data_IF_819250657211
#
_entry.id   IF_819250657211
#
_cell.length_a   1.000
_cell.length_b   1.000
_cell.length_c   1.000
_cell.angle_alpha   90.00
_cell.angle_beta   90.00
_cell.angle_gamma   90.00
#
_symmetry.space_group_name_H-M   'P 1'
#
loop_
_entity.id
_entity.type
_entity.pdbx_description
1 polymer ?
#
# COMPACT_ATOMS: atom_id res chain seq x y z
N UNK A 1 25.87 -41.78 0.74
CA UNK A 1 24.55 -41.76 0.86
C UNK A 1 24.16 -41.07 1.90
N UNK A 2 23.39 -39.61 1.46
CA UNK A 2 23.16 -38.60 2.62
C UNK A 2 21.84 -38.61 2.76
N UNK A 3 21.46 -39.12 4.05
CA UNK A 3 20.02 -39.01 4.14
C UNK A 3 19.54 -37.51 4.11
N UNK A 4 18.38 -37.46 3.49
CA UNK A 4 18.06 -35.91 3.47
C UNK A 4 16.77 -36.10 4.62
N UNK A 5 16.95 -35.16 5.83
CA UNK A 5 15.64 -35.14 6.51
C UNK A 5 14.75 -34.18 6.20
N UNK A 6 13.49 -34.65 5.49
CA UNK A 6 12.37 -33.79 5.10
C UNK A 6 11.98 -33.62 6.48
N UNK A 7 12.10 -32.05 7.03
CA UNK A 7 10.92 -31.39 7.86
C UNK A 7 10.23 -31.45 7.41
N UNK A 8 9.04 -31.75 7.60
CA UNK A 8 7.86 -31.17 7.17
C UNK A 8 7.01 -30.15 8.54
N UNK A 9 7.38 -28.69 7.91
CA UNK A 9 6.45 -28.11 8.98
C UNK A 9 5.09 -28.32 8.76
N UNK A 10 4.57 -28.91 9.78
CA UNK A 10 3.38 -29.01 10.51
C UNK A 10 2.73 -27.54 10.51
N UNK A 11 1.76 -27.30 9.40
CA UNK A 11 0.76 -26.52 9.28
C UNK A 11 -0.13 -26.60 10.46
N UNK A 12 -0.59 -25.60 11.50
CA UNK A 12 -1.07 -26.08 12.51
C UNK A 12 -2.54 -25.66 11.74
N UNK A 13 -3.36 -26.43 11.18
CA UNK A 13 -4.76 -25.93 10.58
C UNK A 13 -5.35 -26.47 11.82
N UNK A 14 -6.20 -25.24 12.28
CA UNK A 14 -7.30 -25.29 13.40
C UNK A 14 -8.04 -26.74 13.71
N UNK A 15 -7.98 -27.52 14.23
CA UNK A 15 -9.19 -28.25 14.52
C UNK A 15 -10.83 -27.73 14.88
N UNK A 16 -11.49 -28.57 13.67
CA UNK A 16 -13.24 -27.91 13.99
C UNK A 16 -13.22 -28.97 14.84
N UNK A 17 -13.50 -28.49 15.94
CA UNK A 17 -14.40 -29.38 16.79
C UNK A 17 -15.62 -28.36 17.24
N UNK A 18 -16.86 -28.80 16.60
CA UNK A 18 -18.05 -28.09 16.91
C UNK A 18 -18.39 -26.63 16.55
N UNK A 19 -18.13 -26.56 15.22
CA UNK A 19 -18.54 -25.21 14.27
C UNK A 19 -17.97 -23.76 14.92
N UNK A 20 -17.25 -23.90 16.10
CA UNK A 20 -16.60 -22.26 16.24
C UNK A 20 -15.33 -21.99 16.19
N UNK A 21 -14.76 -21.18 15.11
CA UNK A 21 -13.34 -21.15 15.22
C UNK A 21 -13.32 -20.51 16.40
N UNK A 22 -11.98 -20.84 17.60
CA UNK A 22 -11.54 -20.09 18.46
C UNK A 22 -10.70 -19.04 18.10
N UNK A 23 -10.87 -18.00 18.64
CA UNK A 23 -9.91 -16.74 18.26
C UNK A 23 -8.80 -16.69 19.75
N UNK A 24 -7.53 -15.97 19.40
CA UNK A 24 -6.99 -15.51 20.59
C UNK A 24 -7.47 -14.26 21.09
N UNK A 25 -7.40 -13.91 22.46
CA UNK A 25 -8.48 -12.51 23.16
C UNK A 25 -7.54 -11.75 22.26
N UNK A 26 -6.60 -11.48 21.51
CA UNK A 26 -6.50 -10.07 20.78
C UNK A 26 -6.98 -9.93 19.41
N UNK A 27 -7.39 -11.07 19.02
CA UNK A 27 -8.38 -10.86 18.11
C UNK A 27 -9.55 -11.21 18.73
N UNK A 28 -10.32 -11.72 19.06
CA UNK A 28 -11.91 -11.97 19.40
C UNK A 28 -12.09 -10.58 19.97
N UNK A 29 -11.29 -9.68 20.38
CA UNK A 29 -11.64 -8.53 21.13
C UNK A 29 -12.66 -7.61 19.54
N UNK A 30 -11.93 -8.02 18.82
CA UNK A 30 -11.90 -6.61 16.94
C UNK A 30 -12.45 -7.70 16.21
N UNK A 31 -13.16 -8.89 16.03
CA UNK A 31 -13.95 -9.76 15.43
C UNK A 31 -15.68 -9.35 15.67
N UNK A 32 -16.24 -8.74 14.67
CA UNK A 32 -17.54 -9.25 14.41
C UNK A 32 -18.17 -10.23 14.12
N UNK A 33 -17.48 -10.66 12.60
CA UNK A 33 -18.13 -11.83 12.22
C UNK A 33 -17.48 -12.98 11.72
N UNK A 34 -17.46 -14.01 12.92
CA UNK A 34 -16.47 -15.04 13.36
C UNK A 34 -17.01 -15.80 12.45
N UNK A 35 -18.28 -16.24 12.00
CA UNK A 35 -18.70 -17.68 11.08
C UNK A 35 -18.11 -17.53 9.74
N UNK A 36 -17.63 -18.54 9.29
CA UNK A 36 -17.08 -19.26 8.05
C UNK A 36 -18.13 -18.91 7.18
N UNK A 37 -19.46 -18.92 7.04
CA UNK A 37 -20.23 -19.06 6.75
C UNK A 37 -21.51 -17.66 6.58
N UNK A 38 -21.21 -16.40 5.97
CA UNK A 38 -21.86 -15.21 5.53
C UNK A 38 -22.93 -14.89 3.97
N UNK A 39 -23.48 -14.63 4.22
CA UNK A 39 -24.59 -13.96 3.44
C UNK A 39 -23.98 -11.93 3.80
N UNK A 40 -23.95 -11.56 2.55
CA UNK A 40 -24.12 -9.83 2.74
C UNK A 40 -25.15 -9.70 1.85
N UNK A 41 -26.44 -9.33 2.22
CA UNK A 41 -27.30 -8.94 0.97
C UNK A 41 -27.58 -7.32 1.07
N UNK A 42 -28.67 -7.16 0.01
CA UNK A 42 -28.42 -5.92 -0.36
C UNK A 42 -27.65 -4.74 -0.36
N UNK A 43 -26.59 -5.23 -0.53
CA UNK A 43 -25.44 -4.45 -1.14
C UNK A 43 -25.26 -4.16 -2.63
N UNK A 44 -24.71 -2.53 -2.39
CA UNK A 44 -24.19 -2.31 -3.73
C UNK A 44 -22.54 -2.52 -3.59
N UNK A 45 -22.07 -3.11 -4.84
CA UNK A 45 -20.94 -4.43 -4.99
C UNK A 45 -19.99 -3.11 -6.24
N UNK A 46 -19.20 -2.98 -5.79
CA UNK A 46 -17.92 -2.16 -6.70
C UNK A 46 -16.70 -3.56 -6.64
N UNK A 47 -16.60 -3.79 -7.80
CA UNK A 47 -16.24 -5.16 -8.05
C UNK A 47 -14.73 -5.33 -8.10
N UNK A 48 -14.33 -3.64 -8.55
CA UNK A 48 -12.61 -3.75 -8.74
C UNK A 48 -11.95 -3.87 -9.67
N UNK A 49 -12.64 -3.95 -10.99
CA UNK A 49 -12.43 -3.91 -12.59
C UNK A 49 -12.71 -2.89 -12.87
N UNK A 50 -13.25 -1.86 -12.68
CA UNK A 50 -13.43 -0.42 -13.03
C UNK A 50 -14.00 -0.70 -13.62
N UNK A 51 -15.55 -1.85 -13.81
CA UNK A 51 -16.84 -1.80 -14.38
C UNK A 51 -17.83 -0.70 -13.11
N UNK A 52 -18.79 -0.17 -13.96
CA UNK A 52 -20.12 0.07 -13.32
C UNK A 52 -20.67 -0.47 -12.11
N UNK A 53 -20.91 -0.05 -10.68
CA UNK A 53 -21.53 -0.59 -9.10
C UNK A 53 -22.52 -1.39 -9.98
N UNK A 54 -23.18 -2.51 -9.32
CA UNK A 54 -23.88 -3.20 -9.29
C UNK A 54 -24.80 -3.37 -7.97
N UNK A 55 -25.93 -2.66 -8.40
CA UNK A 55 -27.26 -2.25 -7.07
C UNK A 55 -27.86 -3.53 -6.36
N UNK A 56 -28.00 -3.76 -5.09
CA UNK A 56 -28.96 -5.00 -4.62
C UNK A 56 -28.24 -5.86 -5.12
N UNK A 57 -27.17 -6.36 -4.63
CA UNK A 57 -26.30 -8.00 -4.69
C UNK A 57 -26.30 -8.16 -3.33
N UNK A 58 -26.23 -9.78 -3.38
CA UNK A 58 -25.91 -10.40 -1.90
C UNK A 58 -24.57 -11.32 -2.27
N UNK A 59 -23.55 -11.53 -1.61
CA UNK A 59 -22.54 -11.90 -1.73
C UNK A 59 -22.46 -13.17 -0.51
N UNK A 60 -22.35 -14.45 -1.21
CA UNK A 60 -22.29 -15.44 -0.23
C UNK A 60 -20.66 -15.62 -0.23
N UNK A 61 -20.48 -16.10 1.02
CA UNK A 61 -18.94 -16.31 1.67
C UNK A 61 -18.78 -17.20 2.30
N UNK A 62 -17.95 -18.27 2.28
CA UNK A 62 -17.90 -19.74 2.85
C UNK A 62 -16.53 -20.34 2.54
N UNK A 63 -16.19 -20.49 3.82
CA UNK A 63 -14.68 -21.47 4.02
C UNK A 63 -13.44 -19.92 3.40
N UNK A 64 -13.91 -18.72 3.94
CA UNK A 64 -12.74 -17.78 3.61
C UNK A 64 -13.10 -17.14 2.40
N UNK A 65 -13.72 -17.63 1.29
CA UNK A 65 -14.03 -17.34 -0.11
C UNK A 65 -15.41 -16.90 -0.70
N UNK A 66 -15.34 -16.09 -1.67
CA UNK A 66 -17.13 -15.92 -2.25
C UNK A 66 -16.89 -16.78 -2.67
N UNK A 67 -18.40 -17.17 -3.18
CA UNK A 67 -19.09 -18.82 -3.84
C UNK A 67 -19.75 -18.23 -4.23
N UNK A 68 -20.49 -17.20 -4.04
CA UNK A 68 -21.14 -16.42 -5.28
C UNK A 68 -21.61 -14.97 -5.03
N UNK A 69 -22.11 -14.50 -6.12
CA UNK A 69 -22.33 -12.85 -6.99
C UNK A 69 -23.37 -12.94 -7.60
N UNK A 70 -24.38 -12.25 -6.81
CA UNK A 70 -25.68 -11.45 -7.80
C UNK A 70 -26.84 -10.80 -6.76
N UNK A 71 -27.65 -10.61 -7.40
CA UNK A 71 -29.04 -9.88 -7.45
C UNK A 71 -30.35 -11.27 -6.03
N UNK A 72 -29.74 -12.25 -6.73
CA UNK A 72 -30.78 -13.56 -6.35
C UNK A 72 -29.56 -14.59 -5.80
N UNK A 73 -28.44 -14.21 -5.28
CA UNK A 73 -27.76 -15.63 -5.00
C UNK A 73 -28.08 -16.11 -3.89
N UNK A 74 -28.16 -17.90 -4.12
CA UNK A 74 -28.41 -18.55 -3.78
C UNK A 74 -28.04 -18.71 -2.26
N UNK A 75 -28.65 -18.40 -1.09
CA UNK A 75 -28.28 -18.42 0.43
C UNK A 75 -28.26 -19.54 0.80
N UNK A 76 -27.53 -20.42 0.97
CA UNK A 76 -27.46 -21.92 1.62
C UNK A 76 -27.51 -22.13 2.78
N UNK A 77 -28.47 -22.86 3.71
CA UNK A 77 -29.42 -23.24 5.00
C UNK A 77 -28.42 -22.92 5.92
N UNK A 78 -28.50 -22.51 7.23
CA UNK A 78 -27.54 -22.41 8.34
C UNK A 78 -26.33 -21.12 7.79
N UNK A 79 -26.62 -20.00 6.96
CA UNK A 79 -25.76 -19.14 6.51
C UNK A 79 -25.92 -17.90 7.53
N UNK A 80 -25.35 -17.09 8.50
CA UNK A 80 -25.82 -15.89 8.81
C UNK A 80 -25.58 -15.01 7.60
N UNK A 81 -27.06 -14.49 7.46
CA UNK A 81 -27.23 -13.28 6.53
C UNK A 81 -27.16 -12.24 7.35
N UNK A 82 -26.69 -11.13 6.30
CA UNK A 82 -26.61 -9.61 7.17
C UNK A 82 -27.62 -8.62 6.23
N UNK A 83 -28.18 -8.14 6.31
CA UNK A 83 -28.91 -6.88 5.59
C UNK A 83 -28.26 -5.29 5.60
N UNK A 84 -27.46 -5.41 5.24
CA UNK A 84 -26.24 -4.37 4.30
C UNK A 84 -27.14 -3.24 3.11
N UNK A 85 -28.40 -2.99 3.74
CA UNK A 85 -29.08 -1.99 2.91
C UNK A 85 -28.12 -1.03 3.06
N UNK A 86 -28.48 -0.05 1.95
CA UNK A 86 -27.11 1.09 2.11
C UNK A 86 -25.97 1.08 2.33
N UNK A 87 -25.40 0.10 2.11
CA UNK A 87 -23.94 -0.57 2.25
C UNK A 87 -23.28 -0.06 0.82
N UNK A 88 -22.10 0.12 0.70
CA UNK A 88 -20.95 -0.64 -0.51
C UNK A 88 -19.79 -1.32 -0.21
N UNK A 89 -20.18 -2.72 -0.55
CA UNK A 89 -18.51 -3.25 -0.95
C UNK A 89 -17.96 -3.45 -1.69
N UNK A 90 -16.20 -3.01 -1.33
CA UNK A 90 -15.34 -2.95 -2.24
C UNK A 90 -14.85 -4.21 -2.06
N UNK A 91 -13.52 -4.72 -2.97
CA UNK A 91 -12.29 -5.88 -2.57
C UNK A 91 -11.51 -4.99 -1.39
N UNK A 92 -10.93 -5.38 -0.82
CA UNK A 92 -10.01 -5.14 0.12
C UNK A 92 -8.44 -4.29 -0.40
N UNK A 93 -8.10 -3.49 0.20
CA UNK A 93 -7.62 -2.43 -0.44
C UNK A 93 -6.18 -3.23 -0.42
N UNK A 94 -5.20 -3.01 -1.47
CA UNK A 94 -3.86 -3.76 -1.61
C UNK A 94 -3.17 -2.60 -1.66
N UNK A 95 -2.06 -2.26 -0.51
CA UNK A 95 -0.96 -1.41 -0.69
C UNK A 95 -0.56 -1.86 -0.67
N UNK A 96 0.66 -0.76 -2.21
CA UNK A 96 1.48 -1.02 -2.83
C UNK A 96 2.47 0.03 -2.15
N UNK A 97 2.43 0.70 -1.34
CA UNK A 97 3.83 1.55 -0.84
C UNK A 97 3.41 1.88 0.87
N UNK A 98 3.32 0.41 1.75
CA UNK A 98 3.18 0.83 3.33
C UNK A 98 4.35 0.63 3.87
N UNK A 99 4.08 1.09 5.19
CA UNK A 99 5.57 0.78 5.96
C UNK A 99 4.83 0.40 7.53
N UNK A 100 5.13 0.08 8.24
CA UNK A 100 5.16 -0.38 9.38
C UNK A 100 6.15 0.13 10.97
N UNK A 101 6.22 1.49 10.43
CA UNK A 101 6.91 2.44 10.64
C UNK A 101 6.12 3.67 10.59
N UNK A 102 6.25 5.19 11.75
CA UNK A 102 5.70 6.14 11.02
C UNK A 102 7.35 7.23 11.32
N UNK A 103 7.46 8.25 10.58
CA UNK A 103 8.43 8.88 10.60
C UNK A 103 7.92 10.33 11.30
N UNK A 104 8.34 11.36 12.05
CA UNK A 104 8.55 12.46 11.84
C UNK A 104 9.73 13.43 12.59
N UNK A 105 9.86 14.30 12.18
CA UNK A 105 11.69 15.32 12.58
C UNK A 105 12.48 14.67 13.07
N UNK A 106 13.09 13.68 11.80
CA UNK A 106 14.24 12.42 11.47
C UNK A 106 13.92 11.15 12.50
N UNK A 107 12.83 11.00 13.17
CA UNK A 107 12.80 10.09 13.94
C UNK A 107 11.99 8.84 13.35
N UNK A 108 12.28 7.59 13.68
CA UNK A 108 11.26 6.60 13.05
C UNK A 108 10.97 5.18 14.02
N UNK A 109 9.79 5.56 14.32
CA UNK A 109 8.86 4.54 15.16
C UNK A 109 8.31 3.51 14.55
N UNK A 110 8.75 1.88 15.40
CA UNK A 110 8.16 1.09 14.74
C UNK A 110 6.67 0.35 15.21
N UNK A 111 5.55 1.02 14.22
CA UNK A 111 4.10 0.42 14.68
C UNK A 111 4.02 -1.11 15.15
N UNK A 112 4.47 -1.71 15.67
CA UNK A 112 4.38 -3.48 15.79
C UNK A 112 2.91 -3.51 16.27
N UNK A 113 1.92 -2.62 17.18
CA UNK A 113 1.06 -3.14 17.35
C UNK A 113 -0.37 -2.08 16.78
N UNK A 114 0.13 -1.05 16.02
CA UNK A 114 -0.60 0.22 15.33
C UNK A 114 -0.95 0.01 13.65
N UNK A 115 0.15 0.02 13.46
CA UNK A 115 -0.01 -0.22 12.14
C UNK A 115 -0.84 -1.20 11.35
N UNK A 116 -0.56 -2.68 11.75
CA UNK A 116 -1.49 -3.74 11.29
C UNK A 116 -3.06 -3.54 11.57
N UNK A 117 -3.02 -2.96 12.89
CA UNK A 117 -4.87 -2.77 13.38
C UNK A 117 -5.42 -1.41 11.98
N UNK A 118 -4.23 -0.24 12.21
CA UNK A 118 -4.94 0.98 11.26
C UNK A 118 -5.50 0.52 9.73
N UNK A 119 -4.42 -0.54 9.42
CA UNK A 119 -4.50 -0.93 8.08
C UNK A 119 -5.73 -1.70 7.82
N UNK A 120 -5.71 -2.62 8.53
CA UNK A 120 -6.99 -3.35 8.82
C UNK A 120 -8.50 -3.01 9.17
N UNK A 121 -8.07 -1.64 9.62
CA UNK A 121 -9.58 -1.18 10.06
C UNK A 121 -10.07 -0.25 8.92
N UNK A 122 -9.06 0.29 8.38
CA UNK A 122 -9.36 1.23 6.97
C UNK A 122 -9.43 0.39 5.63
N UNK A 123 -9.73 -0.80 5.76
CA UNK A 123 -9.87 -1.64 4.87
C UNK A 123 -8.38 -2.31 3.88
N UNK A 124 -7.22 -1.77 4.04
CA UNK A 124 -6.59 -2.59 3.50
C UNK A 124 -6.29 -4.03 4.07
N UNK A 125 -6.49 -5.00 3.53
CA UNK A 125 -6.15 -6.61 3.51
C UNK A 125 -4.86 -7.09 3.04
N UNK A 126 -4.42 -6.63 2.17
CA UNK A 126 -2.81 -6.48 1.63
C UNK A 126 -2.14 -5.77 1.56
N UNK A 127 -1.19 -5.54 2.17
CA UNK A 127 0.05 -4.41 2.33
C UNK A 127 1.32 -5.23 1.54
N UNK A 128 2.04 -4.32 0.68
CA UNK A 128 3.84 -4.58 0.65
C UNK A 128 4.24 -3.39 1.49
N UNK A 129 5.23 -3.66 2.08
CA UNK A 129 6.15 -3.02 2.77
C UNK A 129 7.08 -2.03 1.96
N UNK A 130 7.45 -1.38 1.64
CA UNK A 130 8.20 -0.64 0.98
C UNK A 130 9.80 -0.25 1.30
N UNK A 131 10.64 -1.04 1.53
CA UNK A 131 11.85 -0.66 2.40
C UNK A 131 11.38 -0.74 4.06
N UNK A 132 12.72 -1.50 4.48
CA UNK A 132 12.09 -1.83 6.00
C UNK A 132 13.60 -1.38 6.74
N UNK A 133 13.14 -0.24 7.41
CA UNK A 133 14.05 0.49 8.50
C UNK A 133 14.61 -0.81 10.16
N UNK A 134 13.28 -1.65 10.03
CA UNK A 134 13.94 -2.90 10.97
C UNK A 134 13.28 -4.44 10.44
N UNK A 135 14.05 -4.69 9.32
CA UNK A 135 13.35 -5.77 8.06
C UNK A 135 13.02 -7.43 9.29
N UNK A 136 13.52 -7.72 10.56
CA UNK A 136 13.05 -8.76 10.82
C UNK A 136 12.16 -8.46 12.17
N UNK A 137 11.68 -7.09 12.28
CA UNK A 137 10.78 -6.90 12.83
C UNK A 137 9.16 -6.95 11.89
N UNK A 138 9.41 -6.53 11.09
CA UNK A 138 8.59 -6.81 9.45
C UNK A 138 8.22 -8.48 9.66
N UNK A 139 9.26 -9.19 9.50
CA UNK A 139 9.06 -10.37 9.39
C UNK A 139 8.41 -11.25 10.82
N UNK A 140 8.72 -11.12 11.66
CA UNK A 140 8.23 -11.46 13.29
C UNK A 140 6.65 -10.54 12.99
N UNK A 141 6.15 -9.59 12.81
CA UNK A 141 4.54 -9.20 12.23
C UNK A 141 4.31 -10.05 11.46
N UNK A 142 4.63 -10.31 10.36
CA UNK A 142 4.14 -10.88 8.98
C UNK A 142 3.89 -12.39 9.71
N UNK A 143 4.49 -13.21 10.74
CA UNK A 143 4.54 -14.26 11.44
C UNK A 143 3.41 -14.69 12.30
N UNK A 144 3.49 -13.64 12.89
CA UNK A 144 2.13 -13.48 13.83
C UNK A 144 0.83 -12.74 13.24
N UNK A 145 0.81 -11.91 11.96
CA UNK A 145 -0.43 -11.97 11.74
C UNK A 145 -1.07 -13.18 10.81
N UNK A 146 0.42 -14.08 10.34
CA UNK A 146 0.04 -15.01 9.50
C UNK A 146 -0.88 -16.47 10.61
N UNK A 147 -0.20 -16.69 11.39
CA UNK A 147 -1.06 -17.53 12.37
C UNK A 147 -1.76 -17.05 13.09
N UNK A 148 -2.51 -16.25 12.81
CA UNK A 148 -3.74 -15.35 13.60
C UNK A 148 -3.16 -14.52 15.37
N UNK A 149 -2.28 -14.77 15.49
CA UNK A 149 -1.87 -14.00 16.83
C UNK A 149 -2.10 -12.66 16.83
N UNK A 150 -2.42 -11.68 15.78
CA UNK A 150 -2.61 -9.94 15.90
C UNK A 150 -3.41 -10.29 14.58
N UNK A 151 -4.17 -9.06 14.87
CA UNK A 151 -5.25 -8.53 13.74
C UNK A 151 -4.43 -7.57 12.66
N UNK A 152 -4.08 -7.84 11.07
CA UNK A 152 -3.71 -7.08 10.23
C UNK A 152 -3.52 -7.76 8.77
N UNK A 153 -3.30 -7.21 8.08
CA UNK A 153 -3.35 -7.26 6.75
C UNK A 153 -1.99 -8.46 6.15
N UNK A 154 -2.50 -9.01 5.13
CA UNK A 154 -1.38 -9.72 4.61
C UNK A 154 -0.14 -9.00 4.06
N UNK A 155 0.97 -9.31 4.52
CA UNK A 155 2.33 -8.73 4.66
C UNK A 155 3.18 -9.22 2.97
N UNK A 156 3.96 -8.52 2.15
CA UNK A 156 4.23 -9.04 1.11
C UNK A 156 5.60 -7.84 1.72
N UNK A 157 6.66 -8.34 1.98
CA UNK A 157 7.85 -7.66 2.42
C UNK A 157 8.45 -7.62 1.71
N UNK A 158 9.62 -5.81 1.90
CA UNK A 158 10.13 -5.71 1.29
C UNK A 158 11.58 -5.61 1.97
N UNK A 159 12.85 -5.79 1.70
CA UNK A 159 13.92 -6.02 2.59
C UNK A 159 14.20 -4.59 2.96
N UNK A 160 15.58 -4.84 3.65
CA UNK A 160 15.91 -3.00 4.13
C UNK A 160 16.10 -2.10 2.88
N UNK A 161 15.99 -0.94 2.97
CA UNK A 161 16.01 0.28 1.80
C UNK A 161 17.53 -0.64 1.63
N UNK A 162 17.93 -0.35 0.41
CA UNK A 162 19.27 -0.77 -0.77
C UNK A 162 19.89 0.78 -1.11
N UNK A 163 20.74 1.95 -0.86
CA UNK A 163 21.20 3.06 -0.97
C UNK A 163 22.50 3.05 -1.17
N UNK A 164 23.32 4.52 -1.93
CA UNK A 164 24.93 4.12 -1.64
C UNK A 164 25.84 4.89 -0.58
N UNK A 165 26.63 4.52 -0.88
CA UNK A 165 27.43 5.25 0.48
C UNK A 165 27.57 6.39 0.80
N UNK A 166 26.74 7.35 1.94
CA UNK A 166 26.95 8.40 2.19
C UNK A 166 25.13 8.85 2.27
N UNK A 167 24.37 7.60 2.04
CA UNK A 167 22.64 7.72 2.10
C UNK A 167 22.60 7.39 3.60
N UNK A 168 21.44 7.75 4.47
CA UNK A 168 20.46 7.96 5.20
C UNK A 168 21.27 6.13 6.28
N UNK A 169 21.76 6.73 7.54
CA UNK A 169 22.07 5.50 8.33
C UNK A 169 21.04 4.29 8.68
N UNK A 170 19.56 4.87 8.67
CA UNK A 170 19.03 3.64 8.76
C UNK A 170 18.77 2.86 7.42
N UNK A 171 19.49 2.88 6.69
CA UNK A 171 19.74 2.05 5.43
C UNK A 171 20.42 1.01 5.27
N UNK A 172 20.53 -0.26 4.35
CA UNK A 172 21.88 -0.79 4.13
C UNK A 172 22.38 0.16 2.81
N UNK A 173 23.93 0.89 2.92
CA UNK A 173 24.30 1.48 2.32
C UNK A 173 25.10 0.45 1.47
N UNK A 174 25.56 0.51 0.36
CA UNK A 174 26.29 -0.79 -0.76
C UNK A 174 26.86 0.65 -1.88
N UNK A 175 28.06 -0.03 -1.31
CA UNK A 175 29.21 0.65 -2.13
C UNK A 175 29.58 -0.33 -3.62
N UNK A 176 29.23 -1.52 -3.54
CA UNK A 176 29.99 -2.48 -4.75
C UNK A 176 28.37 -3.67 -5.17
N UNK A 177 28.94 -4.21 -6.12
CA UNK A 177 27.83 -4.83 -7.00
C UNK A 177 28.35 -6.26 -6.40
N UNK A 178 28.94 -7.06 -5.51
CA UNK A 178 29.52 -7.34 -4.78
C UNK A 178 28.29 -7.82 -3.58
N UNK A 179 28.40 -6.92 -2.67
CA UNK A 179 27.47 -6.51 -1.50
C UNK A 179 26.04 -6.44 -2.01
N UNK A 180 25.91 -5.89 -3.00
CA UNK A 180 24.66 -6.06 -3.50
C UNK A 180 23.67 -7.45 -3.61
N UNK A 181 24.59 -8.26 -4.34
CA UNK A 181 24.58 -9.77 -4.90
C UNK A 181 24.24 -10.35 -3.24
N UNK A 182 25.12 -9.76 -2.23
CA UNK A 182 25.27 -10.37 -1.03
C UNK A 182 24.12 -10.48 0.15
N UNK A 183 23.38 -8.88 -0.26
CA UNK A 183 22.43 -8.65 1.03
C UNK A 183 21.07 -8.73 0.67
N UNK A 184 20.70 -8.94 -1.41
CA UNK A 184 19.87 -9.77 -1.79
C UNK A 184 19.71 -10.80 -1.55
N UNK A 185 20.66 -11.90 -1.55
CA UNK A 185 20.62 -13.62 -1.48
C UNK A 185 19.88 -13.31 -0.11
N UNK A 186 20.67 -12.52 0.97
CA UNK A 186 20.41 -13.19 2.45
C UNK A 186 19.43 -12.56 2.93
N UNK A 187 18.42 -11.59 2.47
CA UNK A 187 17.10 -11.52 2.44
C UNK A 187 15.87 -12.13 1.82
N UNK A 188 16.59 -12.77 0.92
CA UNK A 188 15.61 -13.46 -0.07
C UNK A 188 15.93 -14.83 0.63
N UNK A 189 16.59 -15.48 1.71
CA UNK A 189 16.76 -16.65 2.60
C UNK A 189 16.18 -16.53 3.39
N UNK A 190 16.16 -15.09 4.59
CA UNK A 190 14.99 -14.51 4.83
C UNK A 190 13.35 -14.59 4.92
N UNK A 191 13.06 -14.64 3.54
CA UNK A 191 11.86 -15.14 3.11
C UNK A 191 11.16 -13.73 2.48
N UNK A 192 11.82 -12.34 2.49
CA UNK A 192 11.05 -11.13 1.78
C UNK A 192 11.06 -11.33 -0.09
N UNK A 193 10.05 -10.79 -0.50
CA UNK A 193 9.80 -11.35 -1.77
C UNK A 193 10.10 -9.44 -2.70
N UNK A 194 10.18 -8.66 -1.90
CA UNK A 194 10.52 -7.50 -3.15
C UNK A 194 12.15 -6.52 -2.41
N UNK A 195 12.71 -5.97 -2.90
CA UNK A 195 13.69 -5.13 -2.96
C UNK A 195 13.07 -3.79 -3.23
N UNK A 196 14.06 -2.53 -2.49
CA UNK A 196 14.06 -1.24 -2.78
C UNK A 196 15.05 -0.39 -2.83
N UNK A 197 15.47 0.06 -3.69
CA UNK A 197 16.85 1.10 -3.96
C UNK A 197 15.99 2.45 -3.44
N UNK A 198 16.99 3.15 -3.04
CA UNK A 198 16.67 4.43 -3.01
C UNK A 198 17.73 5.39 -3.02
N UNK A 199 17.45 6.85 -3.18
CA UNK A 199 18.13 8.10 -3.67
C UNK A 199 19.53 8.20 -4.25
N UNK A 200 20.63 7.39 -3.81
CA UNK A 200 22.03 7.57 -3.84
C UNK A 200 22.71 6.52 -4.25
N UNK A 201 22.21 5.60 -4.75
CA UNK A 201 22.47 3.70 -5.45
C UNK A 201 23.07 4.47 -6.97
N UNK A 202 24.11 3.81 -7.06
CA UNK A 202 24.61 3.73 -8.26
C UNK A 202 23.76 2.48 -9.55
N UNK A 203 23.88 3.19 -10.53
CA UNK A 203 22.91 2.45 -12.29
C UNK A 203 24.40 0.89 -11.50
N UNK A 204 25.63 0.90 -11.47
CA UNK A 204 26.55 -0.61 -11.45
C UNK A 204 25.65 -1.10 -10.29
N UNK A 205 25.68 -0.65 -8.99
CA UNK A 205 25.16 -1.45 -8.26
C UNK A 205 23.39 -2.21 -8.16
N UNK A 206 22.35 -0.62 -8.75
CA UNK A 206 21.05 -1.29 -9.21
C UNK A 206 21.12 -2.68 -9.84
N UNK A 207 21.99 -2.51 -10.90
CA UNK A 207 22.02 -3.72 -12.18
C UNK A 207 22.01 -4.84 -11.26
N UNK A 208 23.34 -5.16 -10.19
CA UNK A 208 23.42 -6.13 -9.58
C UNK A 208 22.47 -6.59 -8.83
N UNK A 209 22.09 -5.66 -8.04
CA UNK A 209 20.81 -5.84 -7.16
C UNK A 209 19.69 -6.44 -8.09
N UNK A 210 19.21 -6.00 -9.51
CA UNK A 210 17.70 -6.43 -9.52
C UNK A 210 18.31 -7.38 -10.40
N UNK A 211 19.44 -7.84 -11.03
CA UNK A 211 19.86 -9.27 -11.62
C UNK A 211 19.50 -10.38 -10.45
N UNK A 212 20.42 -10.01 -9.12
CA UNK A 212 20.01 -11.03 -7.70
C UNK A 212 18.88 -11.14 -7.63
N UNK A 213 17.85 -10.47 -7.54
CA UNK A 213 16.56 -10.65 -7.01
C UNK A 213 16.15 -11.05 -8.18
N UNK A 214 15.88 -10.77 -9.79
CA UNK A 214 15.13 -11.66 -10.52
C UNK A 214 15.25 -13.31 -10.54
N UNK A 215 16.84 -13.18 -10.37
CA UNK A 215 17.58 -15.06 -10.28
C UNK A 215 16.86 -15.56 -9.36
N UNK A 216 16.01 -15.26 -8.33
CA UNK A 216 15.29 -15.49 -7.04
C UNK A 216 13.96 -15.21 -7.77
N UNK A 217 13.55 -15.25 -8.62
CA UNK A 217 12.06 -14.73 -8.66
C UNK A 217 11.56 -13.78 -8.32
N UNK A 218 12.48 -12.89 -7.21
CA UNK A 218 12.01 -11.48 -6.64
C UNK A 218 11.97 -10.48 -7.44
N UNK A 219 11.42 -9.37 -6.96
CA UNK A 219 10.86 -7.98 -7.75
C UNK A 219 11.93 -7.04 -6.86
N UNK A 220 11.87 -5.94 -7.92
CA UNK A 220 12.43 -4.78 -7.49
C UNK A 220 11.73 -3.47 -7.33
N UNK A 221 11.71 -2.39 -6.22
CA UNK A 221 11.13 -1.46 -6.49
C UNK A 221 12.24 -0.33 -6.47
N UNK A 222 11.89 1.32 -6.60
CA UNK A 222 12.93 2.38 -6.26
C UNK A 222 12.13 3.59 -6.38
N UNK A 223 12.82 4.55 -4.99
CA UNK A 223 12.47 5.52 -4.29
C UNK A 223 13.87 6.24 -4.89
N UNK A 224 13.78 7.21 -6.48
CA UNK A 224 15.01 6.75 -7.33
C UNK A 224 15.66 8.68 -7.27
N UNK A 225 16.53 8.70 -7.34
CA UNK A 225 17.12 10.34 -7.42
C UNK A 225 18.20 10.06 -8.49
N UNK A 226 19.42 9.51 -8.14
CA UNK A 226 20.78 9.19 -8.67
C UNK A 226 20.65 8.43 -10.15
N UNK A 227 19.99 7.28 -10.08
CA UNK A 227 19.27 6.89 -11.23
C UNK A 227 17.88 7.51 -11.45
N UNK A 228 18.03 7.28 -13.07
CA UNK A 228 16.38 8.30 -13.40
C UNK A 228 15.84 7.13 -13.68
N UNK A 229 14.41 7.38 -13.57
CA UNK A 229 13.62 6.55 -13.79
C UNK A 229 13.96 5.65 -15.38
N UNK A 230 14.04 6.17 -16.36
CA UNK A 230 14.67 5.73 -17.95
C UNK A 230 15.69 4.84 -18.00
N UNK A 231 16.50 5.15 -16.99
CA UNK A 231 18.02 4.37 -16.78
C UNK A 231 17.44 2.82 -15.57
N UNK A 232 16.62 3.28 -15.06
CA UNK A 232 15.78 2.18 -13.77
C UNK A 232 15.27 1.24 -14.84
N UNK A 233 14.23 1.60 -15.70
CA UNK A 233 13.59 0.53 -16.28
C UNK A 233 14.28 -0.35 -17.56
N UNK A 234 15.92 0.64 -18.29
CA UNK A 234 16.92 -0.25 -18.87
C UNK A 234 17.41 -0.99 -18.20
N UNK A 235 17.48 -1.04 -16.73
CA UNK A 235 17.84 -2.13 -15.69
C UNK A 235 17.27 -3.04 -15.75
N UNK A 236 15.83 -3.03 -15.43
CA UNK A 236 15.06 -4.24 -15.75
C UNK A 236 14.11 -3.97 -14.42
N UNK A 237 13.84 -2.77 -13.73
CA UNK A 237 13.27 -2.45 -12.36
C UNK A 237 12.03 -2.96 -12.53
N UNK A 238 11.25 -3.77 -12.16
CA UNK A 238 10.05 -4.12 -11.98
C UNK A 238 8.70 -2.69 -11.44
N UNK A 239 9.04 -1.71 -10.85
CA UNK A 239 7.93 -0.87 -10.46
C UNK A 239 8.93 0.46 -9.70
N UNK A 240 8.40 1.49 -9.89
CA UNK A 240 8.65 3.09 -9.68
C UNK A 240 7.75 3.71 -8.54
N UNK A 241 8.30 4.24 -7.73
CA UNK A 241 7.47 4.64 -6.51
C UNK A 241 7.49 6.03 -6.95
N UNK A 242 6.07 6.89 -6.15
CA UNK A 242 6.01 8.17 -6.11
C UNK A 242 5.46 9.24 -7.55
N UNK A 243 5.90 8.34 -8.71
CA UNK A 243 5.80 9.01 -9.64
C UNK A 243 6.58 10.21 -10.35
N UNK A 244 6.27 11.30 -10.40
CA UNK A 244 6.89 12.48 -11.10
C UNK A 244 7.89 12.88 -9.66
N UNK A 245 7.59 12.77 -8.73
CA UNK A 245 8.40 12.94 -7.30
C UNK A 245 9.62 12.62 -7.03
N UNK A 246 9.76 11.30 -7.70
CA UNK A 246 11.72 11.14 -7.77
C UNK A 246 11.66 10.65 -9.19
N UNK A 247 11.36 11.37 -9.72
CA UNK A 247 12.08 11.06 -11.73
C UNK A 247 12.60 12.69 -11.80
N UNK A 248 14.14 11.77 -12.01
CA UNK A 248 15.25 12.87 -12.52
C UNK A 248 15.31 12.86 -13.76
N UNK A 249 14.44 12.43 -14.55
CA UNK A 249 14.80 12.01 -16.45
C UNK A 249 14.72 13.73 -16.85
N UNK A 250 14.50 14.73 -15.90
CA UNK A 250 14.06 15.98 -16.47
C UNK A 250 15.38 17.11 -15.99
N UNK A 251 16.41 16.47 -15.22
CA UNK A 251 17.51 17.49 -14.90
C UNK A 251 18.15 17.71 -16.08
N UNK A 252 18.58 18.77 -16.46
CA UNK A 252 19.22 19.05 -17.57
C UNK A 252 21.03 19.18 -17.44
N UNK A 253 21.81 18.17 -18.35
CA UNK A 253 23.03 17.78 -18.22
C UNK A 253 23.30 16.97 -16.93
N UNK A 254 22.39 15.99 -16.71
CA UNK A 254 22.63 15.24 -15.39
C UNK A 254 23.77 14.24 -15.55
N UNK A 255 24.44 14.81 -14.04
CA UNK A 255 25.86 14.07 -14.21
C UNK A 255 25.33 12.39 -13.33
N UNK A 256 25.50 11.21 -13.99
CA UNK A 256 25.16 9.84 -13.67
C UNK A 256 25.42 9.49 -12.09
N UNK A 257 24.75 8.60 -11.59
CA UNK A 257 25.09 8.16 -10.47
C UNK A 257 25.20 9.52 -9.24
N UNK A 258 24.18 10.67 -9.60
CA UNK A 258 24.59 11.62 -8.57
C UNK A 258 23.10 11.92 -8.38
N UNK A 259 22.81 12.30 -7.39
CA UNK A 259 21.34 13.02 -6.98
C UNK A 259 21.30 14.34 -6.86
N UNK A 260 20.83 15.06 -8.22
CA UNK A 260 21.04 16.20 -8.36
C UNK A 260 20.03 17.09 -7.63
N UNK A 261 20.45 18.50 -6.93
CA UNK A 261 19.48 19.33 -6.44
C UNK A 261 18.42 19.81 -6.91
N UNK A 262 18.89 20.07 -7.98
CA UNK A 262 18.11 20.93 -8.97
C UNK A 262 16.75 19.45 -9.69
N UNK A 263 16.43 18.43 -9.58
CA UNK A 263 15.48 17.34 -9.48
C UNK A 263 14.00 18.33 -9.31
N UNK A 264 13.66 18.75 -8.01
CA UNK A 264 12.45 19.02 -8.29
C UNK A 264 11.96 20.63 -8.77
N UNK A 265 12.87 21.26 -9.19
CA UNK A 265 13.09 22.68 -10.45
C UNK A 265 13.02 22.29 -11.69
N UNK A 266 13.44 20.96 -11.67
CA UNK A 266 13.24 20.28 -13.30
C UNK A 266 12.03 20.30 -13.48
N UNK A 267 11.12 19.12 -12.73
CA UNK A 267 10.05 18.73 -12.51
C UNK A 267 9.05 20.02 -12.94
N UNK A 268 9.10 21.42 -12.18
CA UNK A 268 8.36 22.39 -12.16
C UNK A 268 8.93 22.78 -13.75
N UNK A 269 9.52 22.91 -14.15
CA UNK A 269 10.35 23.41 -16.01
C UNK A 269 10.11 22.49 -16.71
N UNK A 270 9.25 21.36 -17.00
CA UNK A 270 9.74 20.13 -17.67
C UNK A 270 8.19 20.61 -18.41
N UNK A 271 7.80 20.44 -19.81
CA UNK A 271 6.33 20.29 -20.45
C UNK A 271 6.02 19.06 -20.39
N UNK A 272 4.52 19.20 -19.50
CA UNK A 272 3.87 17.84 -19.61
C UNK A 272 3.57 17.09 -20.25
N UNK A 273 2.99 17.75 -21.52
CA UNK A 273 2.42 17.72 -23.06
C UNK A 273 3.54 16.76 -24.03
N UNK A 274 4.87 17.45 -23.36
CA UNK A 274 6.06 17.59 -24.38
C UNK A 274 6.67 16.49 -24.23
N UNK A 275 7.44 15.78 -25.66
CA UNK A 275 8.11 14.62 -25.89
C UNK A 275 9.00 13.75 -24.25
N UNK A 276 9.69 14.58 -23.69
CA UNK A 276 10.36 14.24 -22.61
C UNK A 276 9.12 13.74 -21.54
N UNK A 277 8.24 13.51 -21.28
CA UNK A 277 7.09 13.49 -20.41
C UNK A 277 6.60 11.83 -21.25
N UNK A 278 6.01 11.71 -22.43
CA UNK A 278 5.70 11.01 -23.13
C UNK A 278 7.07 9.88 -23.16
N UNK A 279 8.39 9.98 -23.70
CA UNK A 279 9.68 8.92 -23.75
C UNK A 279 9.50 8.38 -22.39
N UNK A 280 9.59 9.24 -21.45
CA UNK A 280 9.39 8.49 -19.95
C UNK A 280 8.25 7.23 -19.99
N UNK A 281 6.94 7.96 -20.36
CA UNK A 281 6.22 6.84 -20.10
C UNK A 281 5.98 5.76 -21.23
N UNK A 282 6.00 6.25 -22.45
CA UNK A 282 5.89 4.98 -23.56
C UNK A 282 7.52 4.00 -22.99
N UNK A 283 8.13 4.09 -22.34
CA UNK A 283 9.79 3.54 -22.24
C UNK A 283 8.94 2.44 -20.92
N UNK A 284 8.30 3.26 -19.78
CA UNK A 284 8.07 2.36 -18.60
C UNK A 284 6.65 1.02 -19.21
N UNK A 285 5.67 1.68 -19.82
CA UNK A 285 4.82 0.91 -20.34
C UNK A 285 5.01 -0.42 -21.56
N UNK A 286 6.04 0.25 -22.78
CA UNK A 286 6.98 -0.87 -23.35
C UNK A 286 7.47 -1.87 -22.50
N UNK A 287 8.18 -1.42 -21.49
CA UNK A 287 9.08 -2.43 -20.50
C UNK A 287 8.05 -2.94 -19.54
N UNK A 288 6.62 -2.67 -19.65
CA UNK A 288 5.59 -3.13 -18.05
C UNK A 288 6.45 -2.95 -16.83
N UNK A 289 7.04 -1.63 -16.54
CA UNK A 289 7.02 -1.03 -15.27
C UNK A 289 6.11 -1.16 -14.69
N UNK A 290 5.12 -0.92 -13.83
CA UNK A 290 4.54 -0.80 -12.95
C UNK A 290 4.82 0.56 -12.18
N UNK A 291 3.92 1.56 -11.65
CA UNK A 291 4.42 2.42 -10.75
C UNK A 291 3.11 2.63 -9.42
N UNK A 292 3.25 2.99 -8.32
CA UNK A 292 3.59 3.02 -7.06
C UNK A 292 2.79 4.79 -6.62
N UNK A 293 1.29 5.21 -6.83
CA UNK A 293 0.95 6.16 -6.67
C UNK A 293 0.55 6.29 -4.71
N UNK A 294 1.80 7.57 -4.77
CA UNK A 294 1.24 7.90 -2.88
C UNK A 294 1.40 9.16 -2.72
N UNK A 295 0.15 9.88 -3.32
CA UNK A 295 -0.06 11.35 -3.20
C UNK A 295 -0.19 12.06 -1.87
N UNK A 296 -0.85 11.03 -0.88
CA UNK A 296 -1.07 11.27 0.41
C UNK A 296 0.14 11.67 1.13
N UNK A 297 1.03 10.92 1.09
CA UNK A 297 2.62 11.30 1.62
C UNK A 297 2.91 13.29 1.26
N UNK A 298 2.98 13.19 -0.08
CA UNK A 298 3.30 14.51 -0.37
C UNK A 298 3.02 15.81 -0.57
N UNK A 299 0.82 15.28 -0.22
CA UNK A 299 -0.09 16.17 -0.07
C UNK A 299 0.46 17.10 1.62
N UNK A 300 1.06 16.01 2.44
CA UNK A 300 1.46 16.97 3.70
C UNK A 300 2.16 18.10 3.53
N UNK A 301 2.91 18.28 2.44
CA UNK A 301 3.96 19.45 2.16
C UNK A 301 2.90 19.97 1.12
N UNK A 302 2.14 20.58 1.27
CA UNK A 302 0.97 21.46 0.21
C UNK A 302 0.92 22.33 1.60
N UNK A 303 1.19 23.02 1.64
CA UNK A 303 0.16 24.32 2.65
C UNK A 303 -1.42 24.02 2.90
N UNK A 304 -1.35 24.26 3.90
CA UNK A 304 -3.31 23.87 4.43
C UNK A 304 -3.84 22.61 3.59
N UNK A 305 -2.89 21.45 3.37
CA UNK A 305 -3.72 20.32 3.54
C UNK A 305 -2.64 19.08 3.99
N UNK A 306 -3.52 17.93 4.04
CA UNK A 306 -4.92 17.32 3.71
C UNK A 306 -5.80 18.47 4.67
N UNK A 307 -6.79 18.09 4.69
CA UNK A 307 -7.93 18.37 6.10
C UNK A 307 -7.97 18.07 7.14
N UNK A 308 -7.55 18.46 8.23
CA UNK A 308 -7.57 17.88 9.21
C UNK A 308 -8.92 17.04 9.64
N UNK A 309 -8.61 15.76 10.27
CA UNK A 309 -9.21 15.01 10.73
C UNK A 309 -9.43 14.26 11.88
N UNK A 310 -10.46 14.41 12.75
CA UNK A 310 -10.00 14.01 14.33
C UNK A 310 -9.39 12.86 14.30
N UNK A 311 -10.14 12.24 13.23
CA UNK A 311 -9.60 10.82 13.29
C UNK A 311 -8.31 10.03 13.47
N UNK A 312 -7.47 11.04 12.80
CA UNK A 312 -6.24 10.70 12.28
C UNK A 312 -5.22 11.88 13.78
N UNK A 313 -6.01 12.53 14.43
CA UNK A 313 -5.75 13.42 15.58
C UNK A 313 -5.60 12.38 16.50
N UNK A 314 -6.52 11.52 16.60
CA UNK A 314 -7.13 10.68 17.84
C UNK A 314 -5.97 9.90 18.14
N UNK A 315 -5.57 9.27 17.01
CA UNK A 315 -4.59 8.19 16.67
C UNK A 315 -3.04 8.51 17.26
N UNK A 316 -2.55 9.52 16.70
CA UNK A 316 -1.72 10.13 17.29
C UNK A 316 -1.70 10.21 18.69
N UNK A 317 0.27 9.81 19.43
CA UNK A 317 0.28 10.35 20.62
C UNK A 317 -0.04 11.77 20.96
N UNK A 318 0.06 12.11 22.13
CA UNK A 318 0.15 14.00 22.29
C UNK A 318 1.10 14.20 21.90
N UNK A 319 2.50 13.80 21.56
CA UNK A 319 3.71 14.30 21.25
C UNK A 319 3.49 13.87 19.76
N UNK A 320 3.31 13.34 19.28
CA UNK A 320 3.37 12.98 17.73
C UNK A 320 2.15 14.46 17.12
N UNK A 321 1.12 14.50 17.59
CA UNK A 321 0.27 15.43 17.23
C UNK A 321 0.73 16.68 17.32
N UNK A 322 0.71 17.37 18.61
CA UNK A 322 1.66 18.69 18.60
C UNK A 322 2.85 18.78 17.54
N UNK A 323 3.86 17.60 17.09
CA UNK A 323 5.01 17.90 15.93
C UNK A 323 4.02 17.75 14.61
N UNK A 324 3.00 17.17 14.52
CA UNK A 324 2.09 17.29 12.97
C UNK A 324 1.40 19.18 13.06
N UNK A 325 0.87 19.16 13.83
CA UNK A 325 0.36 20.34 13.91
C UNK A 325 1.30 21.56 13.94
N UNK A 326 2.28 21.23 14.61
CA UNK A 326 3.49 22.85 14.43
C UNK A 326 3.81 22.52 12.99
N UNK A 327 4.56 21.40 12.73
CA UNK A 327 4.66 21.02 11.31
C UNK A 327 3.75 22.07 10.07
N UNK A 328 2.33 21.42 9.86
CA UNK A 328 1.54 22.20 9.42
C UNK A 328 1.74 23.20 9.16
N UNK A 329 1.34 24.13 10.73
CA UNK A 329 1.18 25.52 11.36
C UNK A 329 2.61 26.40 10.25
N UNK A 330 3.84 26.14 10.58
CA UNK A 330 4.80 26.59 9.85
C UNK A 330 4.96 26.41 8.55
N UNK A 331 4.13 25.31 7.99
CA UNK A 331 3.90 25.66 6.42
C UNK A 331 3.22 26.19 5.55
N UNK A 332 1.58 26.33 6.71
CA UNK A 332 0.82 27.42 5.93
C UNK A 332 1.21 28.80 6.19
N UNK A 333 2.56 29.23 7.25
CA UNK A 333 3.21 30.67 7.73
C UNK A 333 3.85 31.03 6.05
N UNK A 334 4.37 29.57 5.16
CA UNK A 334 5.47 30.20 4.45
C UNK A 334 4.69 29.80 3.14
N UNK A 335 3.15 29.71 3.16
CA UNK A 335 2.38 29.19 1.56
C UNK A 335 2.31 30.14 0.42
N UNK A 336 2.81 31.00 0.68
CA UNK A 336 3.05 32.37 -0.53
C UNK A 336 4.86 31.65 -1.23
N UNK A 337 5.54 30.80 -0.36
CA UNK A 337 6.88 30.78 -1.21
C UNK A 337 6.64 29.45 -1.69
N UNK A 338 5.43 28.23 -1.28
CA UNK A 338 5.77 26.77 -1.75
C UNK A 338 5.31 26.38 -3.20
N UNK A 339 6.24 25.47 -3.63
CA UNK A 339 5.86 25.24 -4.99
C UNK A 339 5.01 23.86 -5.10
N UNK A 340 5.05 23.32 -3.95
CA UNK A 340 3.88 22.29 -3.61
C UNK A 340 2.76 21.93 -4.47
N UNK A 341 1.53 23.21 -4.27
CA UNK A 341 0.82 22.92 -5.17
C UNK A 341 1.13 22.96 -7.00
N UNK A 342 1.96 23.29 -7.40
CA UNK A 342 2.10 23.10 -8.58
C UNK A 342 3.13 22.11 -8.49
N UNK A 343 3.78 21.20 -8.24
CA UNK A 343 4.17 19.95 -7.85
C UNK A 343 3.41 18.85 -8.50
N UNK A 344 2.53 19.04 -7.16
CA UNK A 344 1.36 18.15 -6.79
C UNK A 344 0.24 17.78 -8.09
N UNK A 345 -0.16 19.03 -8.75
CA UNK A 345 -1.01 19.10 -10.14
C UNK A 345 -0.22 18.22 -11.23
N UNK A 346 1.17 18.68 -11.29
CA UNK A 346 1.80 17.62 -12.05
C UNK A 346 1.70 16.11 -11.75
N UNK A 347 2.25 16.36 -10.63
CA UNK A 347 2.28 14.39 -10.36
C UNK A 347 0.89 14.18 -10.98
N UNK A 348 0.24 14.52 -9.92
CA UNK A 348 -1.41 13.95 -10.63
C UNK A 348 -1.53 13.63 -12.04
N UNK A 349 -1.21 15.03 -12.70
CA UNK A 349 -1.23 14.68 -14.62
C UNK A 349 -0.11 13.39 -14.57
N UNK A 350 1.08 13.18 -14.41
CA UNK A 350 1.98 12.45 -14.74
C UNK A 350 1.42 10.90 -14.23
N UNK A 351 0.86 10.73 -13.62
CA UNK A 351 -0.22 9.56 -13.03
C UNK A 351 -1.62 8.99 -14.24
N UNK A 352 -2.35 10.13 -14.20
CA UNK A 352 -3.44 10.35 -15.42
C UNK A 352 -2.76 9.95 -16.81
N UNK A 353 -1.91 10.70 -17.24
CA UNK A 353 -0.99 10.25 -18.65
C UNK A 353 -0.18 9.17 -18.68
N UNK A 354 0.41 8.49 -17.35
CA UNK A 354 0.75 7.06 -17.60
C UNK A 354 -0.25 6.00 -17.66
N UNK A 355 -1.69 5.72 -16.84
CA UNK A 355 -2.66 4.85 -17.14
C UNK A 355 -3.80 5.29 -18.29
N UNK A 356 -3.25 6.73 -18.88
CA UNK A 356 -4.04 6.87 -20.06
C UNK A 356 -2.92 5.87 -21.28
N UNK A 357 -1.93 6.11 -20.95
CA UNK A 357 -0.76 5.14 -21.99
C UNK A 357 -0.73 3.41 -21.76
N UNK A 358 -1.88 3.26 -20.96
CA UNK A 358 -1.74 1.52 -20.63
C UNK A 358 -1.03 1.17 -19.40
N UNK A 359 -0.02 2.15 -18.77
CA UNK A 359 0.47 1.94 -17.22
C UNK A 359 0.00 1.47 -16.56
N UNK A 360 0.54 0.03 -15.64
CA UNK A 360 0.13 -0.09 -14.68
C UNK A 360 0.12 0.66 -13.25
N UNK A 361 -0.65 1.44 -12.64
CA UNK A 361 -0.82 2.20 -11.45
C UNK A 361 -1.37 1.26 -10.60
N UNK A 362 -0.36 0.97 -9.26
CA UNK A 362 -0.57 0.67 -7.68
C UNK A 362 -1.54 2.27 -7.03
N UNK A 363 -1.43 1.93 -5.81
CA UNK A 363 -1.32 2.91 -4.87
C UNK A 363 -0.81 2.69 -3.12
N UNK A 364 -0.72 3.08 -2.57
CA UNK A 364 -0.41 3.17 -1.37
C UNK A 364 -0.12 4.18 -0.27
N UNK A 365 0.21 4.31 0.78
CA UNK A 365 0.45 5.57 2.13
C UNK A 365 1.62 6.17 2.24
N UNK A 366 2.58 5.49 1.82
CA UNK A 366 3.96 5.97 2.69
C UNK A 366 4.01 6.79 4.28
N UNK A 367 3.41 5.88 5.37
CA UNK A 367 3.02 6.54 6.26
C UNK A 367 4.39 7.52 7.08
N UNK A 368 5.54 8.13 6.35
CA UNK A 368 6.52 9.25 6.39
C UNK A 368 6.15 10.54 6.32
N UNK A 369 7.19 10.97 6.83
CA UNK A 369 7.45 12.70 6.32
C UNK A 369 6.71 13.73 7.28
N UNK A 370 5.91 14.69 7.16
CA UNK A 370 5.99 15.70 8.60
C UNK A 370 4.72 15.31 9.29
N UNK A 371 4.09 13.69 9.58
CA UNK A 371 2.60 13.43 9.91
C UNK A 371 1.48 13.46 9.55
N UNK A 372 0.52 12.81 10.20
CA UNK A 372 -0.48 12.89 9.09
C UNK A 372 -1.02 11.98 7.92
N UNK A 373 -0.24 11.57 7.53
CA UNK A 373 -0.41 10.39 6.67
C UNK A 373 0.02 9.27 7.10
N UNK A 374 -1.27 8.40 8.01
CA UNK A 374 -1.26 7.16 8.78
C UNK A 374 -1.51 5.72 7.89
N UNK A 375 -1.23 5.07 8.59
CA UNK A 375 -1.41 3.52 7.92
C UNK A 375 -3.28 3.10 8.07
N UNK A 376 -3.22 2.89 6.91
CA UNK A 376 -4.85 2.85 6.66
C UNK A 376 -5.87 4.20 6.06
N UNK A 377 -5.70 5.13 7.02
CA UNK A 377 -5.94 6.66 7.20
C UNK A 377 -5.96 7.48 5.52
N UNK A 378 -4.14 7.43 5.56
CA UNK A 378 -3.55 7.64 4.09
C UNK A 378 -4.38 7.03 3.00
N UNK A 379 -4.36 5.71 2.70
CA UNK A 379 -4.50 4.99 1.77
C UNK A 379 -6.39 5.50 1.20
N UNK A 380 -6.99 5.73 2.57
CA UNK A 380 -7.74 6.69 2.26
C UNK A 380 -8.52 7.18 1.27
N UNK A 381 -7.29 8.01 1.89
CA UNK A 381 -7.21 9.55 1.35
C UNK A 381 -6.39 9.40 -0.11
N UNK A 382 -6.00 8.81 -0.32
CA UNK A 382 -5.26 8.27 -1.81
C UNK A 382 -6.03 8.17 -2.32
N UNK A 383 -7.36 7.61 -2.55
CA UNK A 383 -8.96 7.40 -3.05
C UNK A 383 -9.73 8.84 -3.70
N UNK A 384 -9.06 9.49 -2.80
CA UNK A 384 -9.81 10.80 -3.38
C UNK A 384 -8.77 11.53 -3.68
N UNK A 385 -7.40 11.25 -3.42
CA UNK A 385 -6.78 12.31 -4.12
C UNK A 385 -6.74 11.70 -5.78
N UNK A 386 -6.74 10.20 -6.08
CA UNK A 386 -6.87 9.80 -7.24
C UNK A 386 -8.10 10.33 -8.19
N UNK A 387 -9.25 10.43 -7.51
CA UNK A 387 -10.88 11.00 -7.93
C UNK A 387 -10.30 12.80 -8.94
N UNK A 388 -9.20 13.50 -7.03
CA UNK A 388 -9.01 14.88 -7.69
C UNK A 388 -8.04 14.83 -8.52
N UNK A 389 -7.00 13.70 -9.24
CA UNK A 389 -6.13 13.70 -10.20
C UNK A 389 -7.47 13.58 -11.86
N UNK A 390 -8.59 13.22 -11.47
CA UNK A 390 -9.45 13.09 -12.42
C UNK A 390 -9.76 11.54 -12.66
N UNK A 391 -9.38 10.47 -11.98
CA UNK A 391 -9.86 9.34 -12.30
C UNK A 391 -11.11 9.10 -11.89
N UNK A 392 -11.92 8.29 -12.36
CA UNK A 392 -13.49 7.93 -12.18
C UNK A 392 -12.90 7.42 -10.46
N UNK A 393 -14.36 7.05 -9.77
CA UNK A 393 -14.29 6.09 -8.50
C UNK A 393 -13.76 5.25 -8.62
N UNK A 394 -14.37 4.19 -9.83
CA UNK A 394 -14.31 2.74 -9.99
C UNK A 394 -13.03 2.50 -10.25
N UNK A 395 -12.55 3.59 -11.13
CA UNK A 395 -10.94 3.15 -11.45
C UNK A 395 -9.97 3.59 -10.18
N UNK A 396 -10.35 4.76 -9.12
CA UNK A 396 -9.61 4.72 -8.17
C UNK A 396 -9.81 3.20 -7.47
N UNK A 397 -11.21 2.90 -7.42
CA UNK A 397 -11.00 1.80 -6.81
C UNK A 397 -10.15 0.33 -7.21
N UNK A 398 -10.35 0.27 -8.72
CA UNK A 398 -9.45 -0.71 -9.13
C UNK A 398 -7.77 -0.56 -9.10
N UNK A 399 -7.27 1.05 -8.76
CA UNK A 399 -5.66 1.14 -9.20
C UNK A 399 -5.49 0.52 -7.70
N UNK A 400 -6.38 0.87 -6.49
CA UNK A 400 -6.31 0.37 -5.21
C UNK A 400 -6.34 -1.31 -4.88
N UNK A 401 -7.12 -1.77 -5.35
CA UNK A 401 -7.38 -3.32 -5.18
C UNK A 401 -6.99 -4.01 -6.20
N UNK A 402 -7.28 -4.44 -7.70
CA UNK A 402 -6.59 -5.21 -8.45
C UNK A 402 -5.19 -5.27 -9.28
N UNK A 403 -5.15 -3.43 -9.22
CA UNK A 403 -4.43 -3.34 -9.99
C UNK A 403 -2.78 -3.50 -8.85
N UNK A 404 -2.86 -3.21 -7.54
CA UNK A 404 -1.94 -3.71 -6.40
C UNK A 404 -1.76 -5.33 -6.52
N UNK A 405 -3.06 -6.01 -6.96
CA UNK A 405 -3.09 -7.36 -6.94
C UNK A 405 -2.17 -7.78 -8.54
N UNK A 406 -2.41 -7.11 -9.32
CA UNK A 406 -1.87 -7.73 -10.30
C UNK A 406 0.03 -7.34 -10.18
N UNK A 407 0.13 -6.39 -9.71
CA UNK A 407 1.52 -6.06 -9.42
C UNK A 407 2.56 -7.06 -8.56
N UNK A 408 1.42 -7.17 -7.59
CA UNK A 408 2.08 -8.73 -6.81
C UNK A 408 2.23 -9.96 -7.02
N UNK A 409 1.03 -10.17 -8.17
CA UNK A 409 0.93 -11.37 -9.25
C UNK A 409 0.08 -12.47 -8.70
N UNK A 410 -0.42 -11.49 -7.83
CA UNK A 410 -1.94 -12.21 -6.96
C UNK A 410 -3.26 -12.29 -7.07
N UNK A 411 -3.78 -11.33 -8.93
CA UNK A 411 -4.84 -11.19 -9.10
C UNK A 411 -5.53 -12.25 -9.36
N UNK A 412 -4.98 -13.81 -9.39
CA UNK A 412 -6.13 -14.80 -9.61
C UNK A 412 -6.47 -15.09 -7.72
N UNK A 413 -6.25 -14.73 -7.42
CA UNK A 413 -6.64 -14.86 -5.71
C UNK A 413 -7.54 -13.75 -5.07
N UNK A 414 -7.00 -12.31 -5.09
CA UNK A 414 -7.65 -11.29 -4.46
C UNK A 414 -7.85 -10.14 -5.79
N UNK A 415 -8.03 -8.91 -5.11
CA UNK A 415 -8.11 -7.65 -5.51
C UNK A 415 -9.45 -7.67 -6.43
N UNK A 416 -10.60 -8.40 -6.91
CA UNK A 416 -11.40 -8.16 -7.08
C UNK A 416 -12.94 -9.24 -6.48
N UNK A 417 -13.77 -8.77 -6.29
CA UNK A 417 -14.94 -9.47 -6.07
C UNK A 417 -15.35 -10.36 -7.30
N UNK A 418 -15.25 -11.95 -7.16
CA UNK A 418 -15.89 -12.65 -7.79
C UNK A 418 -15.21 -14.01 -7.26
N UNK A 419 -16.54 -14.99 -7.60
CA UNK A 419 -16.77 -16.49 -6.95
C UNK A 419 -15.18 -17.06 -7.41
N UNK A 420 -14.64 -17.61 -6.16
CA UNK A 420 -13.68 -18.80 -6.17
C UNK A 420 -12.36 -17.95 -5.30
N UNK A 421 -12.35 -16.64 -5.61
CA UNK A 421 -11.87 -15.28 -4.44
C UNK A 421 -11.58 -15.66 -3.29
N UNK A 422 -10.43 -15.09 -2.20
CA UNK A 422 -10.58 -14.73 -1.12
C UNK A 422 -11.87 -13.81 -0.32
N UNK A 423 -12.62 -14.02 0.11
CA UNK A 423 -13.27 -12.76 0.79
C UNK A 423 -12.46 -11.86 1.50
N UNK A 424 -11.44 -10.86 0.95
CA UNK A 424 -11.03 -10.04 1.56
C UNK A 424 -11.52 -8.65 1.08
N UNK A 425 -12.77 -8.27 1.99
CA UNK A 425 -13.92 -7.08 1.11
C UNK A 425 -13.81 -6.16 1.96
N UNK A 426 -13.87 -5.00 1.63
CA UNK A 426 -14.89 -3.84 2.77
C UNK A 426 -15.83 -3.51 2.91
N UNK A 427 -16.33 -3.13 3.74
CA UNK A 427 -18.31 -2.58 3.89
C UNK A 427 -18.15 -1.24 4.56
N UNK A 428 -18.19 -0.16 3.19
CA UNK A 428 -18.34 1.17 3.71
C UNK A 428 -20.05 1.74 3.82
N UNK A 429 -20.12 2.15 4.78
CA UNK A 429 -22.04 2.60 5.12
C UNK A 429 -21.81 3.98 4.60
N UNK A 430 -22.44 3.92 3.24
CA UNK A 430 -22.61 4.43 1.90
C UNK A 430 -22.27 4.61 0.91
N UNK A 431 -22.03 5.26 0.04
CA UNK A 431 -21.65 5.45 -1.25
C UNK A 431 -20.53 6.05 -1.81
N UNK A 432 -19.38 5.53 -1.84
CA UNK A 432 -18.03 6.30 -1.81
C UNK A 432 -17.89 6.42 -3.35
N UNK A 433 -19.05 5.80 -4.25
CA UNK A 433 -18.81 6.35 -6.02
C UNK A 433 -19.57 7.84 -5.90
N UNK A 434 -20.81 8.46 -5.50
CA UNK A 434 -21.28 9.03 -5.42
C UNK A 434 -20.53 10.42 -4.64
N UNK A 435 -20.17 10.17 -3.67
CA UNK A 435 -19.16 10.69 -2.78
C UNK A 435 -18.47 10.20 -1.70
N UNK A 436 -17.13 10.33 -2.73
CA UNK A 436 -15.59 9.89 -2.45
C UNK A 436 -15.62 9.90 -0.60
N UNK A 437 -15.82 11.01 0.19
CA UNK A 437 -15.48 11.08 1.33
C UNK A 437 -16.36 9.77 2.29
N UNK A 438 -17.39 9.11 1.55
CA UNK A 438 -17.85 8.43 2.56
C UNK A 438 -16.57 6.89 2.84
N UNK A 439 -15.72 6.50 1.84
CA UNK A 439 -14.45 5.38 1.56
C UNK A 439 -14.39 5.60 3.80
N UNK A 440 -14.80 6.29 3.86
CA UNK A 440 -13.72 6.47 5.82
C UNK A 440 -14.64 6.28 6.55
N UNK A 441 -16.35 5.60 5.99
CA UNK A 441 -17.26 5.01 6.49
C UNK A 441 -17.27 3.08 6.90
N UNK A 442 -15.50 3.18 6.44
CA UNK A 442 -15.38 1.45 6.61
C UNK A 442 -16.33 0.69 8.09
N UNK A 443 -17.26 0.05 8.18
CA UNK A 443 -18.02 -0.48 9.18
C UNK A 443 -17.23 -1.70 9.56
N UNK A 444 -16.64 -3.20 8.61
CA UNK A 444 -16.78 -4.00 8.87
C UNK A 444 -15.42 -4.34 7.54
N UNK A 445 -14.32 -5.02 8.05
CA UNK A 445 -13.30 -5.53 6.88
C UNK A 445 -13.14 -6.94 6.79
N UNK A 446 -13.70 -7.72 5.90
CA UNK A 446 -13.37 -8.91 6.00
C UNK A 446 -12.01 -9.28 5.50
N UNK A 447 -11.50 -10.61 6.29
CA UNK A 447 -9.92 -10.80 5.47
C UNK A 447 -10.07 -12.51 5.14
N UNK A 448 -9.54 -12.99 4.76
CA UNK A 448 -10.00 -14.90 4.54
C UNK A 448 -11.71 -15.10 5.12
N UNK A 449 -12.27 -14.25 4.73
CA UNK A 449 -13.70 -14.45 5.39
C UNK A 449 -13.98 -13.99 6.51
N UNK A 450 -13.00 -14.12 7.51
CA UNK A 450 -13.55 -13.31 8.95
C UNK A 450 -13.39 -11.95 8.87
N UNK A 451 -14.32 -11.28 9.37
CA UNK A 451 -14.95 -10.05 9.57
C UNK A 451 -14.73 -9.19 10.67
N UNK A 452 -13.91 -8.08 10.34
CA UNK A 452 -13.15 -7.11 11.61
C UNK A 452 -14.20 -6.06 11.92
N UNK A 453 -14.09 -5.51 12.92
CA UNK A 453 -14.84 -4.58 13.01
C UNK A 453 -13.70 -2.82 13.08
N UNK A 454 -14.16 -2.20 12.20
CA UNK A 454 -13.49 -1.21 12.08
C UNK A 454 -13.48 -0.05 13.30
N UNK A 455 -14.55 0.12 13.61
CA UNK A 455 -14.58 0.92 15.01
C UNK A 455 -13.87 0.41 16.04
N UNK A 456 -13.30 -0.82 16.36
CA UNK A 456 -13.16 -1.69 17.92
C UNK A 456 -11.59 -1.76 17.30
N UNK A 457 -11.03 -2.03 15.69
CA UNK A 457 -9.54 -1.49 15.81
C UNK A 457 -9.06 -0.53 15.81
N UNK A 458 -10.16 0.81 15.41
CA UNK A 458 -9.40 2.25 15.48
C UNK A 458 -9.16 2.69 17.26
N UNK A 459 -10.42 1.94 17.95
CA UNK A 459 -10.84 2.11 19.38
C UNK A 459 -9.13 1.46 20.11
N UNK A 460 -8.77 0.22 19.75
CA UNK A 460 -7.71 -0.25 20.17
C UNK A 460 -6.05 0.39 20.18
N UNK A 461 -6.15 1.39 19.14
CA UNK A 461 -5.09 1.92 19.04
C UNK A 461 -5.10 3.83 19.28
N UNK A 462 -6.11 4.32 19.91
CA UNK A 462 -6.18 5.73 19.84
C UNK A 462 -5.36 5.85 20.81
N UNK A 463 -4.57 7.17 20.07
CA UNK A 463 -3.59 7.75 21.13
C UNK A 463 -1.65 6.72 21.10
N UNK A 464 -2.16 6.16 20.41
CA UNK A 464 -0.62 5.19 20.34
C UNK A 464 0.33 5.31 18.91
N UNK A 465 0.20 6.00 17.94
CA UNK A 465 0.82 6.22 16.68
C UNK A 465 1.93 7.30 17.30
N UNK A 466 3.22 7.02 17.18
CA UNK A 466 4.38 7.72 17.67
C UNK A 466 4.74 7.75 19.20
N UNK A 467 4.26 6.07 19.87
CA UNK A 467 4.80 5.69 21.12
C UNK A 467 6.02 5.41 20.58
N UNK A 468 7.58 5.42 21.36
CA UNK A 468 8.74 4.63 21.47
C UNK A 468 8.21 3.48 22.11
#
# INVERSE_FOLDING_TARGET
MKRITLVIAAIAVPVMLGGQTTFPPAMEAVISVPETRVALQHVRVVDGTGKAPLEDQTIVIDAGKIVSVGPAASIPAGVRVMDLTGHTVIPGIVGMHDHTFYTTRGRSVQLQFSAPRLYLANGVTTARTTGGTSPYHEINMKKSIDTGAIPGPRLHLTGPYLTGPGGAATMAQIGSTEEARRIVNYWADEGVTWFKAYTDISREVLRAAIVAAHKRGLKFTGHLCSVSFREAVALGIDNLEHGLFTNSDFVPNRTPDHCSPEMRTSILKVDMNGPEIKQTIDEMVKNKVAMSSTLAVYELSYPDRPPLEQRVLDALSPEAREEYLSARKAMSERAAESTMPEMFRRAQAFERAFVKAGGLLGAGVDPTGVGGALPGFGDQRNFELLIEAGFTPVEAIQIMTLNGARILGIDKELGSIAPGKLADLVVINGNPIARPAEIRQTTIVFKNGVGYDSAKLLASVKGLVGIR
#
